data_IF_006814719625
#
_entry.id   IF_006814719625
#
_cell.length_a   1.000
_cell.length_b   1.000
_cell.length_c   1.000
_cell.angle_alpha   90.00
_cell.angle_beta   90.00
_cell.angle_gamma   90.00
#
_symmetry.space_group_name_H-M   'P 1'
#
loop_
_entity.id
_entity.type
_entity.pdbx_description
1 polymer ?
#
# COMPACT_ATOMS: atom_id res chain seq x y z
N UNK A 1 57.18 25.32 20.72
CA UNK A 1 56.71 24.65 22.20
C UNK A 1 56.99 23.29 21.33
N UNK A 2 57.94 22.39 21.78
CA UNK A 2 57.70 21.01 22.03
C UNK A 2 56.85 20.73 22.87
N UNK A 3 55.52 20.05 22.06
CA UNK A 3 54.33 18.80 23.46
C UNK A 3 55.33 17.73 23.90
N UNK A 4 55.15 18.05 25.23
CA UNK A 4 55.82 16.62 25.86
C UNK A 4 55.11 15.62 25.34
N UNK A 5 55.72 14.16 25.39
CA UNK A 5 54.86 13.31 24.91
C UNK A 5 54.91 12.94 26.21
N UNK A 6 52.92 13.94 26.99
CA UNK A 6 52.55 13.15 28.12
C UNK A 6 51.77 11.72 27.63
N UNK A 7 52.12 10.45 28.34
CA UNK A 7 51.96 9.25 28.75
C UNK A 7 49.85 9.27 28.12
N UNK A 8 49.69 9.54 27.10
CA UNK A 8 47.82 9.02 26.52
C UNK A 8 48.16 7.63 27.26
N UNK A 9 47.26 7.13 28.23
CA UNK A 9 46.74 6.24 28.24
C UNK A 9 45.59 5.57 27.04
N UNK A 10 46.15 5.18 26.28
CA UNK A 10 45.30 4.63 25.03
C UNK A 10 45.30 3.31 25.36
N UNK A 11 43.84 2.81 25.87
CA UNK A 11 43.92 1.39 26.06
C UNK A 11 44.07 0.68 24.53
N UNK A 12 45.08 -0.21 25.79
CA UNK A 12 45.58 -1.66 24.61
C UNK A 12 44.49 -2.84 24.34
N UNK A 13 44.38 -3.10 23.10
CA UNK A 13 42.95 -3.65 22.68
C UNK A 13 43.06 -4.45 21.31
N UNK A 14 43.01 -5.83 21.02
CA UNK A 14 43.15 -6.65 19.71
C UNK A 14 42.13 -6.00 18.75
N UNK A 15 41.56 -5.25 18.82
CA UNK A 15 40.62 -4.43 18.02
C UNK A 15 41.23 -3.90 17.08
N UNK A 16 41.59 -3.98 15.98
CA UNK A 16 41.59 -3.28 14.80
C UNK A 16 41.63 -1.94 14.59
N UNK A 17 42.55 -0.65 14.68
CA UNK A 17 41.98 0.76 14.71
C UNK A 17 41.39 1.00 13.55
N UNK A 18 41.64 0.52 12.49
CA UNK A 18 40.67 0.53 10.84
C UNK A 18 39.24 -0.57 11.51
N UNK A 19 38.05 -0.17 11.05
CA UNK A 19 37.16 -0.90 11.36
C UNK A 19 37.35 -2.13 9.50
N UNK A 20 37.84 -1.55 8.69
CA UNK A 20 37.26 -2.43 7.49
C UNK A 20 36.46 -3.30 6.69
N UNK A 21 34.99 -2.93 7.15
CA UNK A 21 34.12 -3.08 7.39
C UNK A 21 33.97 -3.95 5.88
N UNK A 22 34.11 -3.41 4.64
CA UNK A 22 34.00 -4.22 3.26
C UNK A 22 34.39 -5.42 3.84
N UNK A 23 35.80 -6.14 3.85
CA UNK A 23 36.42 -7.44 4.11
C UNK A 23 35.72 -7.95 5.53
N UNK A 24 35.52 -7.29 6.49
CA UNK A 24 35.68 -7.74 7.66
C UNK A 24 33.86 -8.56 7.81
N UNK A 25 33.23 -7.91 7.25
CA UNK A 25 31.47 -8.03 7.66
C UNK A 25 31.48 -9.16 6.11
N UNK A 26 32.08 -9.51 5.46
CA UNK A 26 31.76 -10.70 4.84
C UNK A 26 32.58 -11.98 5.32
N UNK A 27 33.68 -12.12 6.24
CA UNK A 27 34.08 -12.72 7.07
C UNK A 27 33.66 -13.49 8.09
N UNK A 28 32.95 -12.40 8.65
CA UNK A 28 31.76 -13.12 9.64
C UNK A 28 30.49 -13.58 9.38
N UNK A 29 29.79 -12.77 8.50
CA UNK A 29 28.57 -13.86 7.85
C UNK A 29 28.95 -15.09 7.01
N UNK A 30 30.46 -15.14 6.93
CA UNK A 30 30.78 -16.62 6.57
C UNK A 30 30.73 -17.56 7.58
N UNK A 31 31.67 -17.09 8.43
CA UNK A 31 31.70 -17.80 9.79
C UNK A 31 30.34 -18.17 10.59
N UNK A 32 29.38 -17.16 10.84
CA UNK A 32 28.52 -17.33 11.28
C UNK A 32 27.52 -18.53 10.23
N UNK A 33 27.78 -18.56 8.78
CA UNK A 33 27.27 -19.67 8.40
C UNK A 33 27.72 -20.91 8.52
N UNK A 34 29.06 -20.82 8.66
CA UNK A 34 29.83 -22.44 8.53
C UNK A 34 29.67 -23.04 10.53
N UNK A 35 29.32 -22.37 10.73
CA UNK A 35 28.93 -22.67 12.33
C UNK A 35 27.30 -22.90 12.62
N UNK A 36 26.48 -22.70 11.66
CA UNK A 36 24.82 -22.73 11.52
C UNK A 36 24.33 -21.45 12.78
N UNK A 37 24.88 -20.56 13.07
CA UNK A 37 24.29 -19.29 14.05
C UNK A 37 23.07 -19.47 14.46
N UNK A 38 21.95 -19.58 13.57
CA UNK A 38 20.52 -19.43 14.19
C UNK A 38 20.22 -20.70 14.60
N UNK A 39 20.94 -21.82 14.68
CA UNK A 39 20.98 -23.29 15.11
C UNK A 39 20.98 -23.10 16.34
N UNK A 40 22.38 -22.78 16.63
CA UNK A 40 23.16 -23.12 17.52
C UNK A 40 22.14 -21.91 18.90
N UNK A 41 21.71 -20.84 18.41
CA UNK A 41 20.88 -19.99 19.05
C UNK A 41 19.64 -20.26 19.57
N UNK A 42 18.99 -21.19 18.94
CA UNK A 42 17.39 -21.93 18.96
C UNK A 42 18.26 -22.62 20.25
N UNK A 43 19.12 -23.38 20.35
CA UNK A 43 19.53 -25.05 20.90
C UNK A 43 19.59 -24.47 22.38
N UNK A 44 20.77 -23.21 22.52
CA UNK A 44 21.27 -22.47 23.37
C UNK A 44 19.97 -22.21 24.14
N UNK A 45 19.02 -21.51 23.40
CA UNK A 45 18.05 -20.59 24.07
C UNK A 45 17.12 -21.16 24.80
N UNK A 46 16.60 -22.80 24.39
CA UNK A 46 15.85 -23.89 24.07
C UNK A 46 15.31 -23.79 25.77
N UNK A 47 13.95 -23.56 26.03
CA UNK A 47 13.06 -23.30 27.39
C UNK A 47 13.58 -22.11 27.75
N UNK A 48 14.01 -21.26 27.61
CA UNK A 48 13.99 -20.34 28.32
C UNK A 48 12.70 -19.19 27.83
N UNK A 49 12.27 -18.16 28.37
CA UNK A 49 11.04 -17.16 28.09
C UNK A 49 11.39 -16.83 26.58
N UNK A 50 9.99 -16.83 26.58
CA UNK A 50 9.84 -16.36 24.84
C UNK A 50 9.85 -15.37 24.94
N UNK A 51 10.77 -14.68 23.20
CA UNK A 51 10.28 -13.17 22.90
C UNK A 51 10.26 -13.30 21.47
N UNK A 52 9.07 -12.99 21.24
CA UNK A 52 8.71 -12.82 19.46
C UNK A 52 8.52 -11.34 18.96
N UNK A 53 9.04 -11.27 18.13
CA UNK A 53 9.31 -9.92 17.36
C UNK A 53 8.22 -10.52 16.11
N UNK A 54 6.84 -9.94 16.11
CA UNK A 54 6.30 -10.42 14.30
C UNK A 54 6.92 -9.40 13.15
N UNK A 55 7.15 -10.14 12.40
CA UNK A 55 7.53 -8.98 11.00
C UNK A 55 6.56 -8.73 10.21
N UNK A 56 6.52 -7.43 10.21
CA UNK A 56 5.74 -6.40 9.06
C UNK A 56 6.15 -6.99 7.45
N UNK A 57 5.19 -7.87 6.95
CA UNK A 57 5.59 -8.29 5.58
C UNK A 57 6.35 -7.24 4.87
N UNK A 58 7.54 -7.07 4.38
CA UNK A 58 8.05 -6.20 2.81
C UNK A 58 7.00 -7.14 1.40
N UNK A 59 6.60 -6.64 0.73
CA UNK A 59 6.15 -6.50 -0.86
C UNK A 59 7.47 -7.26 -1.27
N UNK A 60 7.59 -8.24 -2.23
CA UNK A 60 7.81 -9.21 -2.90
C UNK A 60 8.03 -8.57 -4.03
N UNK A 61 8.52 -7.23 -4.55
CA UNK A 61 8.90 -6.66 -5.95
C UNK A 61 9.62 -5.63 -6.05
N UNK A 62 10.71 -5.72 -5.49
CA UNK A 62 12.06 -5.01 -6.28
C UNK A 62 13.25 -5.16 -5.23
N UNK A 63 14.18 -4.92 -5.78
CA UNK A 63 15.28 -4.75 -4.32
C UNK A 63 14.64 -4.04 -3.37
N UNK A 64 15.45 -4.33 -2.29
CA UNK A 64 15.33 -3.56 -0.89
C UNK A 64 15.80 -2.35 -0.85
N UNK A 65 15.07 -1.08 -0.59
CA UNK A 65 15.50 -0.08 -0.33
C UNK A 65 15.82 0.64 0.91
N UNK A 66 15.95 1.78 1.42
CA UNK A 66 16.45 2.44 2.71
C UNK A 66 15.71 2.20 3.53
N UNK A 67 14.58 2.58 3.51
CA UNK A 67 13.61 1.93 4.41
C UNK A 67 13.15 0.65 4.65
N UNK A 68 13.15 -0.08 3.42
CA UNK A 68 13.70 -1.42 4.19
C UNK A 68 14.60 -1.91 4.85
N UNK A 69 15.64 -2.12 4.78
CA UNK A 69 16.88 -1.91 5.36
C UNK A 69 16.53 -1.15 6.41
N UNK A 70 16.38 -0.36 7.01
CA UNK A 70 16.61 0.87 8.48
C UNK A 70 14.94 -0.57 9.15
N UNK A 71 14.31 -0.66 8.70
CA UNK A 71 13.24 -1.45 9.07
C UNK A 71 13.76 -2.87 9.47
N UNK A 72 14.48 -3.98 8.65
CA UNK A 72 14.92 -4.89 9.15
C UNK A 72 16.05 -4.62 10.06
N UNK A 73 17.22 -3.78 9.66
CA UNK A 73 18.16 -3.81 10.59
C UNK A 73 17.77 -3.49 12.61
N UNK A 74 16.45 -2.55 12.53
CA UNK A 74 16.30 -2.55 13.65
C UNK A 74 15.31 -3.27 14.85
N UNK A 75 14.73 -4.16 13.82
CA UNK A 75 14.25 -5.83 14.06
C UNK A 75 15.56 -6.42 14.55
N UNK A 76 16.40 -6.37 13.71
CA UNK A 76 17.69 -7.50 14.18
C UNK A 76 18.29 -6.82 15.14
N UNK A 77 18.25 -6.07 15.21
CA UNK A 77 19.22 -5.50 17.00
C UNK A 77 17.79 -5.24 18.08
N UNK A 78 16.82 -5.08 17.80
CA UNK A 78 15.51 -5.73 19.03
C UNK A 78 15.91 -7.20 19.21
N UNK A 79 15.92 -8.28 18.60
CA UNK A 79 15.91 -9.53 18.63
C UNK A 79 17.26 -9.96 19.00
N UNK A 80 17.87 -9.03 18.37
CA UNK A 80 19.47 -10.07 19.02
C UNK A 80 19.70 -9.27 20.68
N UNK A 81 19.18 -8.02 20.77
CA UNK A 81 19.03 -7.39 22.20
C UNK A 81 18.55 -8.80 23.04
N UNK A 82 17.50 -8.69 23.00
CA UNK A 82 16.48 -9.69 23.82
C UNK A 82 16.99 -11.87 23.47
N UNK A 83 17.88 -11.60 22.89
CA UNK A 83 18.87 -13.02 22.71
C UNK A 83 19.96 -13.18 23.32
N UNK A 84 20.62 -11.65 23.53
CA UNK A 84 21.76 -11.95 24.67
C UNK A 84 21.53 -11.18 25.95
N UNK A 85 20.35 -10.74 25.87
CA UNK A 85 19.26 -10.29 27.26
C UNK A 85 18.98 -11.72 28.05
N UNK A 86 19.26 -12.78 27.52
CA UNK A 86 19.05 -14.11 27.66
C UNK A 86 17.65 -15.19 27.32
N UNK A 87 16.69 -14.46 26.22
CA UNK A 87 15.50 -14.85 26.15
C UNK A 87 15.65 -15.94 24.83
N UNK A 88 14.69 -16.42 24.48
CA UNK A 88 14.53 -17.30 23.24
C UNK A 88 13.95 -16.38 22.25
N UNK A 89 14.75 -15.46 21.55
CA UNK A 89 14.04 -14.57 20.26
C UNK A 89 14.35 -14.88 19.36
N UNK A 90 12.93 -15.35 18.91
CA UNK A 90 12.74 -16.04 17.31
C UNK A 90 12.09 -14.80 16.90
N UNK A 91 12.85 -14.90 15.39
CA UNK A 91 12.71 -13.94 14.63
C UNK A 91 12.20 -15.13 12.91
N UNK A 92 10.75 -15.10 12.80
CA UNK A 92 10.36 -15.58 11.42
C UNK A 92 10.38 -14.20 10.58
N UNK A 93 11.16 -14.18 9.46
CA UNK A 93 11.25 -12.99 8.72
C UNK A 93 9.57 -13.17 7.32
N UNK A 94 8.88 -12.23 6.91
CA UNK A 94 7.98 -12.20 6.18
C UNK A 94 7.97 -11.92 5.14
N UNK A 95 6.72 -12.36 4.02
CA UNK A 95 6.55 -11.53 2.50
C UNK A 95 5.27 -11.62 2.58
N UNK A 96 4.95 -10.05 2.06
CA UNK A 96 3.69 -9.80 1.25
C UNK A 96 3.94 -10.38 0.22
N UNK A 97 2.95 -10.84 -0.73
CA UNK A 97 2.84 -11.43 -2.08
C UNK A 97 1.93 -11.26 -3.00
N UNK A 98 0.85 -10.22 -2.41
CA UNK A 98 -0.33 -10.09 -3.19
C UNK A 98 -0.60 -8.82 -3.76
N UNK A 99 -1.51 -8.61 -4.35
CA UNK A 99 -2.15 -7.50 -5.05
C UNK A 99 -1.31 -6.72 -5.98
N UNK A 100 -1.57 -5.36 -6.00
CA UNK A 100 -1.33 -4.56 -7.72
C UNK A 100 0.01 -4.37 -7.67
N UNK A 101 0.86 -4.30 -5.87
CA UNK A 101 2.43 -4.57 -5.93
C UNK A 101 2.85 -5.42 -6.83
N UNK A 102 2.38 -6.47 -7.00
CA UNK A 102 3.06 -7.93 -7.78
C UNK A 102 2.61 -7.88 -9.05
N UNK A 103 0.94 -7.66 -9.26
CA UNK A 103 0.19 -7.80 -10.67
C UNK A 103 0.43 -6.78 -11.63
N UNK A 104 0.75 -5.64 -10.81
CA UNK A 104 1.09 -4.61 -11.60
C UNK A 104 2.68 -4.54 -12.66
N UNK A 105 3.11 -5.35 -11.73
CA UNK A 105 4.64 -5.34 -12.22
C UNK A 105 4.90 -6.86 -13.42
N UNK A 106 3.89 -7.70 -13.32
CA UNK A 106 4.04 -8.42 -14.46
C UNK A 106 2.80 -7.77 -15.40
N UNK A 107 2.27 -6.89 -15.32
CA UNK A 107 1.47 -5.90 -16.35
C UNK A 107 2.32 -5.36 -17.21
N UNK A 108 3.29 -4.55 -16.43
CA UNK A 108 4.29 -4.02 -16.82
C UNK A 108 5.11 -4.67 -18.14
N UNK A 109 5.44 -6.03 -17.56
CA UNK A 109 6.46 -7.13 -18.35
C UNK A 109 5.30 -7.44 -19.46
N UNK A 110 3.97 -7.81 -19.56
CA UNK A 110 3.34 -7.63 -20.74
C UNK A 110 3.08 -6.62 -21.54
N UNK A 111 2.93 -5.28 -21.46
CA UNK A 111 2.77 -4.39 -21.84
C UNK A 111 4.06 -4.48 -22.87
N UNK A 112 5.30 -4.95 -22.41
CA UNK A 112 6.79 -4.47 -23.03
C UNK A 112 6.92 -5.46 -24.15
N UNK A 113 5.99 -6.95 -23.74
CA UNK A 113 6.04 -7.71 -24.63
C UNK A 113 4.96 -7.56 -25.47
N UNK A 114 4.34 -6.73 -25.71
CA UNK A 114 3.03 -6.63 -26.56
C UNK A 114 1.91 -7.74 -26.60
N UNK A 115 1.95 -8.08 -24.68
CA UNK A 115 1.08 -9.20 -24.44
C UNK A 115 -0.38 -8.22 -23.53
N UNK A 116 -1.50 -8.71 -23.84
CA UNK A 116 -2.43 -7.91 -23.31
C UNK A 116 -2.84 -9.35 -21.97
N UNK A 117 -2.85 -8.31 -20.56
CA UNK A 117 -3.23 -8.97 -19.62
C UNK A 117 -4.80 -9.81 -19.59
N UNK A 118 -6.07 -8.63 -20.25
CA UNK A 118 -7.07 -9.23 -20.29
C UNK A 118 -7.61 -10.84 -21.37
N UNK A 119 -6.27 -11.21 -22.11
CA UNK A 119 -6.23 -12.40 -23.29
C UNK A 119 -5.58 -13.21 -22.70
N UNK A 120 -4.98 -13.40 -21.17
CA UNK A 120 -4.16 -14.23 -20.38
C UNK A 120 -5.03 -15.04 -19.68
N UNK A 121 -5.13 -16.57 -19.57
CA UNK A 121 -6.48 -17.39 -18.34
C UNK A 121 -5.86 -16.86 -17.01
N UNK A 122 -6.36 -16.57 -16.13
CA UNK A 122 -6.49 -15.80 -14.88
C UNK A 122 -5.54 -17.28 -14.17
N UNK A 123 -5.69 -18.06 -14.21
CA UNK A 123 -4.40 -19.29 -13.71
C UNK A 123 -3.07 -19.44 -14.34
N UNK A 124 -2.66 -18.60 -15.46
CA UNK A 124 -1.59 -18.41 -15.88
C UNK A 124 -0.92 -16.95 -14.93
N UNK A 125 -1.63 -16.37 -15.45
CA UNK A 125 -1.37 -14.72 -14.79
C UNK A 125 -1.28 -14.49 -13.16
N UNK A 126 -1.89 -15.74 -12.36
CA UNK A 126 -1.78 -16.05 -10.85
C UNK A 126 -0.26 -16.86 -10.49
N UNK A 127 0.11 -17.46 -11.83
CA UNK A 127 1.27 -18.19 -11.62
C UNK A 127 2.44 -17.37 -11.56
N UNK A 128 2.24 -16.81 -12.79
CA UNK A 128 3.36 -15.62 -13.17
C UNK A 128 4.04 -14.81 -11.95
N UNK A 129 2.66 -14.22 -10.99
CA UNK A 129 2.55 -13.46 -9.76
C UNK A 129 3.27 -14.34 -8.92
N UNK A 130 3.47 -15.48 -8.26
CA UNK A 130 3.72 -16.57 -7.50
C UNK A 130 4.99 -16.40 -7.74
N UNK A 131 5.37 -16.69 -9.42
CA UNK A 131 6.51 -16.83 -9.70
C UNK A 131 7.53 -16.03 -9.18
N UNK A 132 7.29 -14.66 -9.68
CA UNK A 132 8.10 -13.10 -9.75
C UNK A 132 8.03 -13.15 -8.32
N UNK A 133 7.06 -13.16 -7.34
CA UNK A 133 6.94 -13.32 -5.96
C UNK A 133 8.33 -13.91 -5.20
N UNK A 134 8.23 -15.03 -5.51
CA UNK A 134 9.10 -16.49 -5.21
C UNK A 134 10.52 -15.90 -5.44
N UNK A 135 10.77 -15.19 -7.11
CA UNK A 135 11.86 -14.83 -7.22
C UNK A 135 12.37 -13.87 -6.18
N UNK A 136 11.82 -12.53 -6.19
CA UNK A 136 11.90 -11.65 -4.89
C UNK A 136 12.24 -12.08 -3.39
N UNK A 137 11.76 -12.97 -3.58
CA UNK A 137 12.02 -13.83 -1.36
C UNK A 137 13.26 -13.98 -1.65
N UNK A 138 13.87 -14.58 -2.70
CA UNK A 138 15.28 -15.64 -2.50
C UNK A 138 16.14 -13.97 -2.86
N UNK A 139 15.53 -13.02 -3.68
CA UNK A 139 16.94 -12.03 -3.74
C UNK A 139 16.88 -10.85 -2.10
N UNK A 140 15.78 -10.83 -2.01
CA UNK A 140 15.71 -10.37 -0.34
C UNK A 140 16.45 -10.86 0.58
N UNK A 141 16.30 -12.56 0.92
CA UNK A 141 16.87 -13.30 1.45
C UNK A 141 18.24 -13.24 1.88
N UNK A 142 19.24 -13.09 0.40
CA UNK A 142 20.49 -12.80 0.16
C UNK A 142 20.72 -11.30 0.54
N UNK A 143 19.88 -10.34 0.08
CA UNK A 143 20.36 -8.90 1.01
C UNK A 143 19.83 -8.73 2.31
N UNK A 144 18.90 -9.13 2.97
CA UNK A 144 19.10 -9.22 4.32
C UNK A 144 19.85 -9.82 5.04
N UNK A 145 20.23 -11.38 4.36
CA UNK A 145 21.80 -12.09 4.91
C UNK A 145 23.19 -10.80 4.72
N UNK A 146 22.98 -9.98 3.93
CA UNK A 146 23.67 -9.10 3.79
C UNK A 146 24.22 -8.23 4.79
N UNK A 147 23.12 -7.98 4.80
CA UNK A 147 22.78 -6.93 6.23
C UNK A 147 23.32 -7.47 7.56
N UNK A 148 23.26 -8.68 7.80
CA UNK A 148 23.82 -9.20 9.03
C UNK A 148 22.65 -9.53 9.49
N UNK A 149 21.95 -10.14 9.28
CA UNK A 149 19.90 -10.08 10.01
C UNK A 149 19.91 -11.50 10.24
N UNK A 150 19.67 -12.17 11.40
CA UNK A 150 19.62 -13.20 11.67
C UNK A 150 18.09 -13.83 11.82
N UNK A 151 17.34 -14.81 11.13
CA UNK A 151 16.20 -15.59 11.43
C UNK A 151 16.34 -16.75 10.85
N UNK A 152 14.82 -17.09 10.95
CA UNK A 152 14.27 -18.68 9.96
C UNK A 152 14.08 -18.59 8.94
N UNK A 153 15.06 -18.12 7.81
CA UNK A 153 14.88 -18.15 6.65
C UNK A 153 14.45 -19.27 5.73
N UNK A 154 14.81 -20.53 6.41
CA UNK A 154 13.88 -21.66 6.12
C UNK A 154 12.69 -21.83 6.29
N UNK A 155 12.14 -21.13 7.13
CA UNK A 155 10.54 -21.30 7.67
C UNK A 155 9.88 -19.96 6.99
N UNK A 156 10.31 -19.38 6.52
CA UNK A 156 10.27 -18.04 6.64
C UNK A 156 8.37 -17.66 6.16
N UNK A 157 7.50 -16.98 6.55
CA UNK A 157 5.97 -16.61 6.38
C UNK A 157 6.10 -15.56 4.72
N UNK A 158 5.19 -16.58 4.02
CA UNK A 158 4.83 -15.92 2.94
C UNK A 158 3.45 -15.87 2.48
N UNK A 159 2.54 -14.71 2.67
CA UNK A 159 1.22 -14.16 2.31
C UNK A 159 0.76 -15.23 1.20
N UNK A 160 1.46 -15.61 0.39
CA UNK A 160 1.02 -16.69 -0.98
C UNK A 160 1.49 -18.04 -0.61
N UNK A 161 1.37 -18.55 0.45
CA UNK A 161 1.49 -19.79 0.69
C UNK A 161 0.19 -20.68 0.90
N UNK A 162 -0.56 -21.51 0.68
CA UNK A 162 -1.35 -22.01 0.84
C UNK A 162 -2.27 -22.13 2.19
N UNK A 163 -1.11 -22.37 3.01
CA UNK A 163 -1.59 -22.90 4.58
C UNK A 163 -1.56 -21.05 5.34
N UNK A 164 -1.36 -19.79 4.62
CA UNK A 164 -1.16 -18.51 5.22
C UNK A 164 -3.00 -18.19 4.54
N UNK A 165 -2.98 -18.42 2.80
CA UNK A 165 -4.12 -18.02 2.39
C UNK A 165 -5.58 -18.88 2.81
N UNK A 166 -5.15 -20.33 2.98
CA UNK A 166 -6.24 -20.73 3.93
C UNK A 166 -6.65 -20.41 4.98
N UNK A 167 -5.65 -19.52 6.14
CA UNK A 167 -6.05 -19.60 7.42
C UNK A 167 -7.11 -17.91 6.94
N UNK A 168 -6.17 -17.13 6.45
CA UNK A 168 -6.57 -15.82 5.98
C UNK A 168 -8.78 -15.59 5.74
N UNK A 169 -8.92 -16.82 4.90
CA UNK A 169 -10.56 -17.71 4.50
C UNK A 169 -10.93 -17.58 5.58
N UNK A 170 -10.47 -18.74 6.15
CA UNK A 170 -10.83 -19.06 7.58
C UNK A 170 -10.78 -18.14 8.44
N UNK A 171 -10.34 -17.27 8.82
CA UNK A 171 -10.67 -15.95 9.46
C UNK A 171 -11.81 -14.87 9.17
N UNK A 172 -11.86 -15.00 7.51
CA UNK A 172 -12.72 -13.87 6.99
C UNK A 172 -14.72 -14.63 7.43
N UNK A 173 -14.06 -16.35 7.19
CA UNK A 173 -15.27 -16.89 7.47
C UNK A 173 -15.83 -16.66 8.81
N UNK A 174 -15.02 -16.24 9.73
CA UNK A 174 -16.16 -15.68 11.53
C UNK A 174 -16.30 -14.61 11.30
N UNK A 175 -15.84 -13.77 10.47
CA UNK A 175 -16.76 -12.32 10.55
C UNK A 175 -18.08 -12.51 9.70
N UNK A 176 -18.47 -13.43 8.80
CA UNK A 176 -19.52 -13.52 8.29
C UNK A 176 -20.40 -14.85 9.05
N UNK A 177 -19.98 -15.27 9.60
CA UNK A 177 -20.88 -16.00 10.85
C UNK A 177 -21.27 -15.33 11.95
N UNK A 178 -20.48 -14.41 12.27
CA UNK A 178 -20.89 -13.64 13.58
C UNK A 178 -22.02 -11.74 12.53
N UNK A 179 -22.04 -12.22 11.44
CA UNK A 179 -22.55 -10.98 10.89
C UNK A 179 -22.04 -10.01 10.27
N UNK A 180 -21.01 -9.69 10.88
CA UNK A 180 -20.34 -8.32 10.82
C UNK A 180 -19.83 -8.35 9.22
N UNK A 181 -19.72 -9.39 8.77
CA UNK A 181 -19.63 -9.06 7.24
C UNK A 181 -20.73 -9.32 6.50
N UNK A 182 -20.98 -8.53 5.33
CA UNK A 182 -22.29 -8.81 4.46
C UNK A 182 -22.36 -8.08 3.14
N UNK A 183 -22.98 -8.45 2.62
CA UNK A 183 -22.92 -8.22 0.83
C UNK A 183 -23.67 -6.63 1.09
N UNK A 184 -23.00 -5.76 0.38
CA UNK A 184 -23.80 -4.43 0.35
C UNK A 184 -22.83 -3.93 -1.01
N UNK A 185 -24.03 -2.08 -1.03
CA UNK A 185 -23.25 -1.11 -2.04
C UNK A 185 -22.51 -0.30 -1.14
N UNK A 186 -21.47 0.63 -1.94
CA UNK A 186 -20.71 1.65 -1.25
C UNK A 186 -20.12 1.82 -2.49
N UNK A 187 -20.04 3.71 -2.68
CA UNK A 187 -19.21 4.12 -3.48
C UNK A 187 -17.72 3.57 -3.17
N UNK A 188 -17.11 3.68 -3.80
CA UNK A 188 -15.53 3.01 -4.06
C UNK A 188 -15.01 3.75 -5.01
N UNK A 189 -13.79 4.22 -4.69
CA UNK A 189 -12.38 4.71 -5.22
C UNK A 189 -12.30 3.37 -6.73
N UNK A 190 -11.90 4.12 -8.02
CA UNK A 190 -11.99 2.95 -9.00
C UNK A 190 -10.77 3.27 -9.83
N UNK A 191 -9.71 2.41 -10.33
CA UNK A 191 -8.86 2.67 -11.12
C UNK A 191 -9.58 2.03 -12.75
N UNK A 192 -9.57 2.78 -13.26
CA UNK A 192 -10.25 2.89 -15.05
C UNK A 192 -9.33 1.95 -15.82
N UNK A 193 -7.78 1.87 -15.15
CA UNK A 193 -6.98 1.34 -15.61
C UNK A 193 -6.57 -0.51 -15.50
N UNK A 194 -6.35 -0.08 -14.44
CA UNK A 194 -6.23 -1.35 -13.46
C UNK A 194 -7.36 -2.42 -13.33
N UNK A 195 -8.72 -1.40 -13.65
CA UNK A 195 -9.92 -2.63 -13.31
C UNK A 195 -10.54 -3.20 -12.30
N UNK A 196 -10.11 -2.46 -11.22
CA UNK A 196 -10.09 -2.69 -9.84
C UNK A 196 -10.55 -1.59 -8.66
N UNK A 197 -11.29 -2.06 -7.49
CA UNK A 197 -11.15 -0.51 -6.57
C UNK A 197 -9.75 -0.43 -5.95
N UNK A 198 -9.63 0.70 -5.39
CA UNK A 198 -8.63 1.05 -4.84
C UNK A 198 -9.05 1.59 -2.97
N UNK A 199 -7.78 0.86 -2.02
CA UNK A 199 -7.74 1.79 -0.93
C UNK A 199 -7.19 2.75 -0.86
N UNK A 200 -7.63 3.33 0.46
CA UNK A 200 -7.45 4.93 0.39
C UNK A 200 -5.29 5.12 0.27
N UNK A 201 -5.23 4.31 0.62
CA UNK A 201 -3.60 4.54 0.67
C UNK A 201 -3.32 4.43 -0.88
N UNK A 202 -3.39 3.58 -1.75
CA UNK A 202 -3.26 4.00 -2.86
C UNK A 202 -3.51 4.74 -4.09
N UNK A 203 -4.24 5.94 -3.69
CA UNK A 203 -5.12 6.94 -4.53
C UNK A 203 -3.86 8.03 -4.13
N UNK A 204 -3.53 8.66 -5.62
CA UNK A 204 -2.40 9.62 -5.12
C UNK A 204 -3.42 11.05 -5.77
N UNK A 205 -3.28 12.02 -5.34
CA UNK A 205 -4.24 13.40 -5.65
C UNK A 205 -3.08 13.97 -6.46
N UNK A 206 -3.71 14.88 -7.18
CA UNK A 206 -2.96 15.65 -8.85
C UNK A 206 -3.63 16.40 -8.72
N UNK A 207 -3.23 17.44 -9.63
CA UNK A 207 -3.79 18.61 -10.26
C UNK A 207 -4.14 17.75 -11.55
N UNK A 208 -5.80 18.09 -12.03
CA UNK A 208 -6.67 17.69 -13.20
C UNK A 208 -7.32 18.77 -13.77
N UNK A 209 -7.31 19.05 -14.98
CA UNK A 209 -7.95 20.13 -15.84
C UNK A 209 -9.24 19.15 -16.50
N UNK A 210 -9.84 19.28 -15.99
CA UNK A 210 -11.28 19.10 -16.95
C UNK A 210 -12.91 19.62 -17.42
N UNK A 211 -13.81 19.49 -18.32
CA UNK A 211 -14.56 20.43 -18.87
C UNK A 211 -15.22 20.59 -17.56
N UNK A 212 -15.97 21.32 -17.39
CA UNK A 212 -17.36 21.47 -15.94
C UNK A 212 -18.75 22.49 -17.04
N UNK A 213 -19.62 21.88 -16.62
CA UNK A 213 -20.59 22.49 -17.05
C UNK A 213 -22.11 23.18 -16.69
N UNK A 214 -22.63 24.30 -16.39
CA UNK A 214 -24.15 24.13 -16.64
C UNK A 214 -24.85 23.65 -17.09
N UNK A 215 -25.39 22.98 -16.86
CA UNK A 215 -27.04 22.13 -17.15
C UNK A 215 -28.52 22.89 -16.58
N UNK A 216 -29.31 22.72 -17.93
CA UNK A 216 -30.54 23.52 -16.91
C UNK A 216 -31.98 22.15 -17.71
N UNK A 217 -32.62 21.86 -16.30
CA UNK A 217 -33.61 21.01 -16.56
C UNK A 217 -34.73 21.46 -16.17
N UNK A 218 -36.06 21.80 -17.71
CA UNK A 218 -36.91 21.86 -17.33
C UNK A 218 -38.10 21.62 -16.20
N UNK A 219 -38.35 22.13 -15.76
CA UNK A 219 -39.49 22.39 -14.54
C UNK A 219 -41.38 21.72 -15.56
N UNK A 220 -41.45 20.60 -15.48
CA UNK A 220 -42.71 20.07 -16.17
C UNK A 220 -43.64 20.02 -15.40
N UNK A 221 -43.86 19.89 -14.06
CA UNK A 221 -45.10 19.91 -13.14
C UNK A 221 -44.35 20.23 -11.78
N UNK A 222 -44.88 21.36 -11.64
CA UNK A 222 -44.86 22.07 -9.88
C UNK A 222 -45.81 22.47 -9.13
N UNK A 223 -46.19 22.56 -7.71
CA UNK A 223 -47.21 23.32 -7.08
C UNK A 223 -47.24 24.42 -6.73
N UNK A 224 -45.76 24.79 -7.11
CA UNK A 224 -45.34 26.59 -6.91
C UNK A 224 -45.17 27.51 -8.11
N UNK A 225 -46.77 28.47 -8.22
CA UNK A 225 -46.33 29.41 -9.25
C UNK A 225 -45.29 30.01 -9.73
N UNK A 226 -44.34 30.08 -9.11
CA UNK A 226 -42.97 30.80 -9.65
C UNK A 226 -41.95 30.24 -9.98
N UNK A 227 -42.08 28.94 -10.02
CA UNK A 227 -41.68 27.61 -10.82
C UNK A 227 -41.94 27.32 -12.15
N UNK A 228 -43.06 27.71 -12.54
CA UNK A 228 -43.84 27.31 -13.78
C UNK A 228 -42.66 28.10 -15.17
N UNK A 229 -43.19 27.36 -15.64
CA UNK A 229 -41.88 27.25 -16.88
C UNK A 229 -40.46 28.09 -16.93
N UNK A 230 -40.05 27.74 -15.75
CA UNK A 230 -38.40 27.93 -14.92
C UNK A 230 -38.04 26.17 -15.42
N UNK A 231 -36.22 26.98 -15.80
CA UNK A 231 -35.58 25.35 -15.52
C UNK A 231 -34.54 25.62 -14.48
N UNK A 232 -34.45 24.70 -13.82
CA UNK A 232 -33.35 24.39 -12.66
C UNK A 232 -32.21 24.22 -13.15
N UNK A 233 -30.97 24.65 -12.84
CA UNK A 233 -29.72 25.15 -13.31
C UNK A 233 -28.93 24.69 -12.45
N UNK A 234 -27.96 23.22 -12.63
CA UNK A 234 -27.25 22.58 -11.70
C UNK A 234 -26.09 22.68 -12.67
N UNK A 235 -24.31 22.48 -11.84
CA UNK A 235 -23.38 23.06 -12.14
C UNK A 235 -22.59 21.24 -11.58
N UNK A 236 -21.54 20.91 -12.68
CA UNK A 236 -21.29 19.43 -12.63
C UNK A 236 -19.99 19.69 -13.14
N UNK A 237 -18.76 19.16 -12.69
CA UNK A 237 -17.23 18.67 -13.09
C UNK A 237 -17.24 16.78 -14.14
N UNK A 238 -18.36 16.28 -13.61
CA UNK A 238 -18.50 15.21 -14.10
C UNK A 238 -19.33 15.07 -15.36
N UNK A 239 -20.07 15.81 -16.49
CA UNK A 239 -21.43 15.85 -17.15
C UNK A 239 -21.58 14.47 -17.94
N UNK A 240 -20.42 13.33 -18.00
CA UNK A 240 -20.95 12.43 -18.46
C UNK A 240 -21.79 11.40 -17.94
N UNK A 241 -21.95 11.92 -16.29
CA UNK A 241 -22.93 11.65 -15.41
C UNK A 241 -24.72 11.94 -15.96
N UNK A 242 -24.83 13.28 -16.47
CA UNK A 242 -25.77 13.78 -16.99
C UNK A 242 -27.62 12.51 -17.54
N UNK A 243 -26.65 11.49 -18.36
CA UNK A 243 -27.92 10.59 -19.26
C UNK A 243 -28.25 9.81 -18.10
N UNK A 244 -27.51 9.47 -17.03
CA UNK A 244 -28.31 8.75 -16.02
C UNK A 244 -28.92 9.24 -14.73
N UNK A 245 -28.80 10.62 -14.96
CA UNK A 245 -29.65 11.35 -13.71
C UNK A 245 -31.03 11.19 -13.53
N UNK A 246 -31.20 11.10 -12.15
CA UNK A 246 -32.98 10.85 -11.96
C UNK A 246 -33.52 12.18 -10.93
N UNK A 247 -32.64 12.64 -10.47
CA UNK A 247 -32.77 13.54 -9.62
C UNK A 247 -32.15 14.49 -9.22
N UNK A 248 -32.60 16.05 -8.39
CA UNK A 248 -31.81 17.23 -8.69
C UNK A 248 -31.68 17.48 -6.49
N UNK A 249 -30.59 17.40 -6.00
CA UNK A 249 -30.63 17.84 -4.97
C UNK A 249 -30.50 19.74 -4.67
N UNK A 250 -31.38 19.96 -3.61
CA UNK A 250 -31.02 21.18 -3.23
C UNK A 250 -30.92 21.23 -1.51
N UNK A 251 -30.39 22.01 -1.00
CA UNK A 251 -29.70 22.64 0.27
C UNK A 251 -31.00 23.51 1.03
N UNK A 252 -31.67 23.03 1.91
CA UNK A 252 -32.60 23.26 2.44
C UNK A 252 -32.43 24.90 3.65
N UNK A 253 -31.12 25.33 3.43
CA UNK A 253 -30.19 26.20 4.02
C UNK A 253 -30.29 27.19 3.13
N UNK A 254 -30.00 27.16 1.54
CA UNK A 254 -30.00 28.14 1.07
C UNK A 254 -31.34 28.52 0.40
N UNK A 255 -31.36 30.32 0.11
CA UNK A 255 -31.91 30.52 -0.55
C UNK A 255 -32.01 30.75 -2.07
N UNK A 256 -32.65 30.07 -2.92
CA UNK A 256 -32.92 30.36 -4.38
C UNK A 256 -33.91 30.78 -5.21
N UNK A 257 -33.50 31.81 -5.88
CA UNK A 257 -34.01 32.61 -6.98
C UNK A 257 -34.51 32.42 -7.86
N UNK A 258 -35.36 32.95 -8.76
CA UNK A 258 -35.87 32.65 -9.82
C UNK A 258 -35.45 33.88 -10.38
N UNK A 259 -34.77 34.18 -11.03
CA UNK A 259 -33.80 35.04 -12.09
C UNK A 259 -34.47 34.83 -13.60
N UNK A 260 -34.92 36.03 -14.54
CA UNK A 260 -34.82 36.10 -16.16
C UNK A 260 -33.46 36.50 -16.54
N UNK A 261 -32.91 35.77 -17.66
CA UNK A 261 -31.88 35.40 -17.93
C UNK A 261 -32.04 36.94 -19.46
N UNK A 262 -31.40 37.88 -19.22
CA UNK A 262 -31.31 39.11 -20.28
C UNK A 262 -30.30 39.22 -21.20
N UNK A 263 -29.63 37.81 -21.15
CA UNK A 263 -28.92 37.79 -22.14
C UNK A 263 -29.60 37.83 -24.28
N UNK A 264 -28.53 38.01 -25.26
CA UNK A 264 -28.75 38.17 -26.36
C UNK A 264 -28.53 36.85 -26.92
N UNK A 265 -28.39 35.89 -26.40
CA UNK A 265 -27.87 34.76 -26.88
C UNK A 265 -29.61 33.74 -27.07
N UNK A 266 -29.11 32.35 -27.15
CA UNK A 266 -30.00 31.28 -26.88
C UNK A 266 -30.80 30.98 -25.84
N UNK A 267 -30.70 31.60 -24.96
CA UNK A 267 -31.15 31.56 -23.51
C UNK A 267 -31.91 33.16 -22.87
N UNK A 268 -31.96 33.74 -24.02
CA UNK A 268 -32.60 34.81 -24.05
C UNK A 268 -34.39 34.53 -23.12
N UNK A 269 -34.68 36.14 -22.40
CA UNK A 269 -36.12 35.31 -21.63
C UNK A 269 -36.27 34.21 -21.05
N UNK A 270 -35.52 33.56 -20.63
CA UNK A 270 -35.30 31.90 -19.78
C UNK A 270 -35.10 32.60 -18.33
N UNK A 271 -36.01 31.59 -17.64
CA UNK A 271 -36.41 31.76 -16.23
C UNK A 271 -35.35 30.85 -15.30
N UNK A 272 -34.85 30.62 -14.59
CA UNK A 272 -33.68 30.07 -14.04
C UNK A 272 -33.61 29.93 -12.89
N UNK A 273 -33.83 28.74 -12.15
CA UNK A 273 -33.58 28.52 -10.72
C UNK A 273 -32.55 28.91 -10.43
N UNK A 274 -31.29 29.24 -9.69
CA UNK A 274 -30.52 29.10 -9.18
C UNK A 274 -30.24 29.74 -7.62
N UNK A 275 -29.08 29.10 -7.00
CA UNK A 275 -28.62 29.16 -5.15
C UNK A 275 -28.45 31.27 -5.54
N UNK A 276 -28.67 32.01 -4.42
CA UNK A 276 -28.49 33.25 -4.33
C UNK A 276 -27.09 33.25 -4.30
N UNK A 277 -26.54 32.48 -3.27
CA UNK A 277 -25.21 32.48 -2.94
C UNK A 277 -24.17 32.55 -4.73
N UNK A 278 -24.70 32.16 -6.07
CA UNK A 278 -24.25 31.76 -7.09
C UNK A 278 -24.42 32.53 -7.73
N UNK A 279 -24.88 34.20 -7.63
CA UNK A 279 -25.04 35.00 -8.65
C UNK A 279 -23.93 36.38 -7.86
#
# INVERSE_FOLDING_TARGET
>A
VKMSKENINLPKTAFSMKANLQNKEPEILDYWKKIDLYKELRKSNKGKEKFILHDGPPYANGNIHMGTALNKILKDIIVKFHQMDGKDSVYVPGWDCHGLPIEWKIEEQYKKNKKNKNEVPITEFRKECRDFAQKWIEIHKTQFKRLGVVGDWDNHYATMSFDAEAQIVRELGKFLKEGSLYRGFKPVLWSTVEKTALADAEVEYQDHKSDTIYTAFSVKKTNLKELEGTDVVIWTTTPWTIPANKALAYNEALDYLVIQLNDDGDFKNKKIVIAEALL
#
